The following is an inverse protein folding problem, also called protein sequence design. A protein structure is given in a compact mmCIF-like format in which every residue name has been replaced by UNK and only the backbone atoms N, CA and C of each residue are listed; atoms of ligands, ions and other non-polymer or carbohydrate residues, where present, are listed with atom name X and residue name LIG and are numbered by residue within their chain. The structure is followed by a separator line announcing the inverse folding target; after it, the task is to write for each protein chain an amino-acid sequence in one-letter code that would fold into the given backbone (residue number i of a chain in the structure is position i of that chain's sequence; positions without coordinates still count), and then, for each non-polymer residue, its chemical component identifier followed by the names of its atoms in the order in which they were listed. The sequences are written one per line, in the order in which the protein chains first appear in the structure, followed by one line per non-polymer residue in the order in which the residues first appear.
data_IF_005975996324
#
_entry.id   IF_005975996324
#
_cell.length_a   1.000
_cell.length_b   1.000
_cell.length_c   1.000
_cell.angle_alpha   90.00
_cell.angle_beta   90.00
_cell.angle_gamma   90.00
#
_symmetry.space_group_name_H-M   'P 1'
#
loop_
_entity.id
_entity.type
_entity.pdbx_description
1 polymer ?
#
# COMPACT_ATOMS: atom_id res chain seq x y z
N UNK A 1 4.21 -79.21 -20.92
CA UNK A 1 3.07 -79.86 -20.43
C UNK A 1 3.15 -78.95 -18.42
N UNK A 2 1.90 -78.17 -18.45
CA UNK A 2 1.32 -77.43 -17.63
C UNK A 2 0.34 -77.31 -17.20
N UNK A 3 -0.62 -77.58 -16.79
CA UNK A 3 -2.09 -77.14 -16.95
C UNK A 3 -2.25 -75.96 -16.08
N UNK A 4 -2.82 -74.68 -16.23
CA UNK A 4 -4.38 -74.83 -15.13
C UNK A 4 -4.78 -73.14 -15.66
N UNK A 5 -5.95 -73.41 -16.09
CA UNK A 5 -6.93 -72.19 -16.27
C UNK A 5 -7.59 -71.73 -14.58
N UNK A 6 -7.88 -70.10 -14.47
CA UNK A 6 -9.49 -69.95 -14.30
C UNK A 6 -9.44 -68.88 -14.12
N UNK A 7 -10.23 -69.05 -14.92
CA UNK A 7 -11.27 -67.79 -14.99
C UNK A 7 -11.90 -66.76 -13.90
N UNK A 8 -11.52 -64.93 -13.75
CA UNK A 8 -12.56 -64.23 -13.16
C UNK A 8 -13.96 -63.74 -13.76
N UNK A 9 -14.75 -63.91 -13.52
CA UNK A 9 -16.35 -63.74 -14.10
C UNK A 9 -16.14 -61.81 -14.24
N UNK A 10 -17.19 -61.43 -14.93
CA UNK A 10 -17.65 -59.85 -14.99
C UNK A 10 -18.29 -59.65 -13.41
N UNK A 11 -18.17 -59.09 -12.92
CA UNK A 11 -19.47 -58.07 -12.31
C UNK A 11 -19.56 -56.63 -12.94
N UNK A 12 -20.40 -56.21 -13.52
CA UNK A 12 -21.08 -55.47 -14.14
C UNK A 12 -21.27 -54.62 -12.46
N UNK A 13 -21.38 -52.99 -12.76
CA UNK A 13 -21.88 -52.59 -11.89
C UNK A 13 -22.16 -51.33 -12.50
N UNK A 14 -23.43 -51.32 -13.00
CA UNK A 14 -24.27 -50.30 -13.15
C UNK A 14 -23.60 -48.71 -13.38
N UNK A 15 -23.31 -48.29 -14.48
CA UNK A 15 -23.14 -47.00 -14.52
C UNK A 15 -24.42 -46.08 -13.95
N UNK A 16 -24.47 -45.57 -13.11
CA UNK A 16 -25.93 -44.27 -12.87
C UNK A 16 -25.07 -43.35 -13.32
N UNK A 17 -25.87 -42.68 -14.46
CA UNK A 17 -25.57 -41.16 -15.55
C UNK A 17 -25.58 -40.57 -14.32
N UNK A 18 -24.58 -39.67 -13.52
CA UNK A 18 -24.16 -38.30 -12.67
C UNK A 18 -25.67 -37.60 -13.79
N UNK A 19 -26.57 -37.13 -13.74
CA UNK A 19 -27.77 -36.50 -15.03
C UNK A 19 -26.60 -35.00 -14.79
N UNK A 20 -26.22 -34.37 -15.37
CA UNK A 20 -25.59 -33.64 -16.05
C UNK A 20 -26.05 -32.21 -15.22
N UNK A 21 -26.55 -31.53 -14.16
CA UNK A 21 -26.45 -30.44 -13.92
C UNK A 21 -25.88 -28.69 -15.08
N UNK A 22 -26.64 -28.51 -15.76
CA UNK A 22 -25.57 -27.39 -16.54
C UNK A 22 -24.79 -26.63 -15.45
N UNK A 23 -23.38 -26.85 -15.58
CA UNK A 23 -22.43 -25.96 -14.94
C UNK A 23 -22.40 -24.71 -15.57
N UNK A 24 -23.10 -23.42 -14.42
CA UNK A 24 -23.65 -22.31 -14.93
C UNK A 24 -22.58 -21.85 -15.32
N UNK A 25 -21.63 -21.85 -16.40
CA UNK A 25 -20.54 -20.75 -16.59
C UNK A 25 -20.96 -19.42 -16.72
N UNK A 26 -20.12 -19.03 -15.96
CA UNK A 26 -19.75 -17.53 -15.18
C UNK A 26 -20.40 -16.76 -16.58
N UNK A 27 -21.35 -15.75 -16.75
CA UNK A 27 -21.73 -14.90 -18.13
C UNK A 27 -20.53 -14.13 -18.34
N UNK A 28 -19.27 -13.66 -17.34
CA UNK A 28 -18.38 -13.45 -17.87
C UNK A 28 -17.12 -14.31 -18.31
N UNK A 29 -16.98 -15.62 -19.04
CA UNK A 29 -16.74 -17.08 -19.86
C UNK A 29 -16.38 -16.57 -20.64
N UNK A 30 -18.42 -16.29 -21.56
CA UNK A 30 -19.07 -16.42 -22.33
C UNK A 30 -18.63 -15.59 -23.48
N UNK A 31 -18.00 -14.25 -22.01
CA UNK A 31 -17.62 -13.17 -23.02
C UNK A 31 -16.29 -13.18 -24.18
N UNK A 32 -16.49 -12.97 -25.33
CA UNK A 32 -15.35 -12.70 -26.10
C UNK A 32 -13.82 -11.65 -25.37
N UNK A 33 -12.91 -12.54 -25.71
CA UNK A 33 -11.66 -11.89 -24.85
C UNK A 33 -11.65 -10.38 -24.47
N UNK A 34 -12.02 -9.40 -26.21
CA UNK A 34 -12.02 -8.44 -26.52
C UNK A 34 -12.77 -7.17 -25.46
N UNK A 35 -14.37 -8.16 -25.69
CA UNK A 35 -14.90 -7.17 -24.40
C UNK A 35 -14.66 -7.75 -22.55
N UNK A 36 -14.54 -8.52 -22.53
CA UNK A 36 -13.77 -9.23 -21.02
C UNK A 36 -12.78 -7.93 -20.84
N UNK A 37 -11.66 -7.63 -21.83
CA UNK A 37 -10.28 -7.05 -21.69
C UNK A 37 -10.76 -5.71 -21.42
N UNK A 38 -11.72 -5.18 -22.12
CA UNK A 38 -12.20 -3.37 -22.47
C UNK A 38 -13.05 -3.11 -21.29
N UNK A 39 -13.45 -4.24 -20.39
CA UNK A 39 -14.00 -4.20 -19.21
C UNK A 39 -13.36 -3.75 -17.90
N UNK A 40 -11.95 -4.76 -18.27
CA UNK A 40 -10.85 -4.85 -17.16
C UNK A 40 -10.16 -3.23 -17.21
N UNK A 41 -10.29 -2.87 -18.55
CA UNK A 41 -9.43 -1.36 -18.18
C UNK A 41 -10.35 -0.37 -17.56
N UNK A 42 -11.28 -0.36 -16.99
CA UNK A 42 -12.38 0.52 -16.08
C UNK A 42 -12.39 -0.37 -14.79
N UNK A 43 -11.44 -1.49 -13.88
CA UNK A 43 -11.12 -1.88 -12.60
C UNK A 43 -10.08 -1.28 -11.82
N UNK A 44 -10.53 -0.98 -10.86
CA UNK A 44 -9.74 -0.29 -10.37
C UNK A 44 -8.30 -1.85 -9.56
N UNK A 45 -6.53 -1.11 -9.71
CA UNK A 45 -6.18 -2.55 -9.47
C UNK A 45 -6.40 -3.41 -8.59
N UNK A 46 -6.59 -3.14 -7.43
CA UNK A 46 -7.16 -4.25 -6.51
C UNK A 46 -7.99 -5.28 -6.96
N UNK A 47 -9.24 -5.16 -7.97
CA UNK A 47 -10.10 -5.66 -8.80
C UNK A 47 -9.66 -6.52 -9.57
N UNK A 48 -9.02 -5.98 -10.58
CA UNK A 48 -7.96 -6.62 -11.60
C UNK A 48 -7.38 -7.70 -10.91
N UNK A 49 -6.06 -7.36 -9.52
CA UNK A 49 -5.69 -8.58 -8.93
C UNK A 49 -6.44 -9.30 -8.54
N UNK A 50 -7.65 -9.21 -7.97
CA UNK A 50 -8.77 -10.31 -7.68
C UNK A 50 -9.02 -11.05 -9.09
N UNK A 51 -9.64 -10.23 -10.08
CA UNK A 51 -10.03 -11.19 -10.97
C UNK A 51 -8.93 -12.22 -11.29
N UNK A 52 -7.58 -11.77 -11.63
CA UNK A 52 -6.38 -13.08 -11.68
C UNK A 52 -6.22 -13.86 -10.80
N UNK A 53 -7.34 -14.46 -9.69
CA UNK A 53 -7.32 -15.32 -8.87
C UNK A 53 -8.68 -16.01 -8.76
N UNK A 54 -9.12 -15.65 -9.84
CA UNK A 54 -10.65 -16.23 -10.39
C UNK A 54 -10.67 -17.70 -11.10
N UNK A 55 -10.08 -17.32 -11.67
CA UNK A 55 -9.98 -18.92 -12.92
C UNK A 55 -8.55 -18.17 -14.02
N UNK A 56 -7.94 -19.58 -14.39
CA UNK A 56 -6.83 -19.43 -14.97
C UNK A 56 -7.60 -18.38 -16.45
N UNK A 57 -8.29 -18.86 -16.96
CA UNK A 57 -8.52 -17.76 -18.21
C UNK A 57 -7.99 -16.42 -17.35
N UNK A 58 -9.10 -15.99 -16.42
CA UNK A 58 -8.62 -14.61 -16.30
C UNK A 58 -7.04 -14.52 -15.90
N UNK A 59 -6.36 -15.08 -15.20
CA UNK A 59 -4.70 -15.26 -15.04
C UNK A 59 -4.39 -15.11 -16.33
N UNK A 60 -4.29 -15.99 -18.01
CA UNK A 60 -4.04 -15.93 -18.62
C UNK A 60 -3.73 -14.34 -19.27
N UNK A 61 -5.43 -13.94 -19.45
CA UNK A 61 -5.62 -12.89 -19.98
C UNK A 61 -5.28 -11.58 -19.22
N UNK A 62 -4.67 -11.60 -18.09
CA UNK A 62 -4.18 -10.57 -17.54
C UNK A 62 -3.22 -10.53 -17.06
N UNK A 63 -2.38 -11.32 -16.87
CA UNK A 63 -0.90 -11.91 -16.52
C UNK A 63 0.06 -12.26 -17.51
N UNK A 64 -0.36 -12.86 -18.31
CA UNK A 64 0.80 -13.84 -18.74
C UNK A 64 1.05 -13.14 -20.25
N UNK A 65 2.39 -12.60 -20.20
CA UNK A 65 2.97 -12.34 -21.88
C UNK A 65 3.06 -10.70 -21.02
N UNK A 66 4.09 -10.17 -21.78
CA UNK A 66 4.12 -8.82 -21.99
C UNK A 66 3.29 -7.87 -23.45
N UNK A 67 2.41 -8.25 -23.49
CA UNK A 67 1.59 -8.13 -24.89
C UNK A 67 0.99 -6.44 -24.25
N UNK A 68 1.35 -5.73 -25.61
CA UNK A 68 0.84 -4.09 -25.41
C UNK A 68 -0.43 -4.10 -24.81
N UNK A 69 -1.52 -4.92 -25.00
CA UNK A 69 -2.65 -5.00 -24.74
C UNK A 69 -3.16 -5.29 -22.98
N UNK A 70 -1.71 -5.80 -22.77
CA UNK A 70 -2.26 -6.16 -21.25
C UNK A 70 -1.58 -5.22 -20.18
N UNK A 71 -0.42 -4.44 -20.79
CA UNK A 71 0.06 -3.47 -20.42
C UNK A 71 -0.45 -2.03 -20.49
N UNK A 72 -1.33 -1.65 -21.41
CA UNK A 72 -2.39 -1.08 -21.01
C UNK A 72 -3.50 -1.22 -20.57
N UNK A 73 -4.01 -2.01 -19.93
CA UNK A 73 -5.12 -2.24 -19.61
C UNK A 73 -4.59 -1.68 -18.04
N UNK A 74 -3.55 -2.27 -17.34
CA UNK A 74 -2.56 -2.04 -16.36
C UNK A 74 -2.18 -0.41 -16.41
N UNK A 75 -1.97 0.08 -16.86
CA UNK A 75 -1.59 1.72 -17.50
C UNK A 75 -2.93 2.53 -17.36
N UNK A 76 -3.87 1.96 -17.67
CA UNK A 76 -5.30 2.55 -17.99
C UNK A 76 -5.98 2.39 -16.45
N UNK A 77 -6.01 1.48 -15.89
CA UNK A 77 -6.25 1.12 -14.51
C UNK A 77 -5.77 1.85 -13.38
N UNK A 78 -4.27 1.85 -13.60
CA UNK A 78 -3.43 2.98 -12.75
C UNK A 78 -4.00 4.50 -12.87
N UNK A 79 -3.90 4.67 -13.92
CA UNK A 79 -3.68 6.13 -14.35
C UNK A 79 -5.41 6.44 -13.84
N UNK A 80 -6.81 5.89 -14.00
CA UNK A 80 -7.78 6.65 -13.64
C UNK A 80 -7.70 6.27 -11.89
N UNK A 81 -7.62 5.01 -11.74
CA UNK A 81 -7.99 4.71 -10.12
C UNK A 81 -6.02 5.13 -8.99
N UNK A 82 -5.21 5.84 -9.80
CA UNK A 82 -4.17 6.52 -8.95
C UNK A 82 -4.04 7.64 -9.74
N UNK A 83 -4.10 8.65 -9.95
CA UNK A 83 -4.56 9.53 -10.80
C UNK A 83 -3.07 10.49 -10.23
N UNK A 84 -2.45 10.29 -8.83
CA UNK A 84 -1.19 10.84 -8.55
C UNK A 84 -0.22 10.03 -8.61
N UNK A 85 0.20 8.84 -9.44
CA UNK A 85 0.61 7.70 -9.92
C UNK A 85 1.05 8.01 -11.41
N UNK A 86 1.17 9.13 -12.23
CA UNK A 86 1.58 9.39 -13.78
C UNK A 86 2.84 8.94 -14.29
N UNK A 87 3.63 8.61 -13.21
CA UNK A 87 5.04 8.72 -13.77
C UNK A 87 4.98 6.47 -14.47
N UNK A 88 5.30 6.42 -15.35
CA UNK A 88 5.76 5.24 -15.55
C UNK A 88 6.31 4.10 -14.80
N UNK A 89 6.42 2.75 -15.09
CA UNK A 89 7.28 1.96 -14.64
C UNK A 89 8.58 2.24 -14.92
N UNK A 90 9.30 2.19 -13.44
CA UNK A 90 10.81 2.16 -13.59
C UNK A 90 11.50 1.05 -14.87
N UNK A 91 12.49 1.70 -15.20
CA UNK A 91 13.29 0.33 -16.68
C UNK A 91 13.25 -0.69 -15.63
N UNK A 92 13.00 -1.61 -16.02
CA UNK A 92 12.94 -3.30 -15.92
C UNK A 92 12.16 -4.27 -15.43
N UNK A 93 10.81 -3.07 -14.87
CA UNK A 93 9.58 -3.18 -14.69
C UNK A 93 8.22 -2.85 -15.52
N UNK A 94 7.25 -3.98 -15.48
CA UNK A 94 6.18 -3.97 -16.46
C UNK A 94 4.98 -3.09 -15.15
N UNK A 95 4.10 -2.87 -16.40
CA UNK A 95 3.29 -2.04 -15.95
C UNK A 95 2.41 -3.24 -14.12
N UNK A 96 2.35 -4.16 -14.57
CA UNK A 96 1.55 -5.18 -13.66
C UNK A 96 2.14 -5.00 -12.29
N UNK A 97 3.87 -5.27 -12.50
CA UNK A 97 4.84 -5.60 -11.81
C UNK A 97 4.74 -3.80 -10.76
N UNK A 98 4.47 -2.45 -11.58
CA UNK A 98 4.68 -1.13 -11.27
C UNK A 98 3.31 -1.24 -10.21
N UNK A 99 2.34 -1.43 -10.59
CA UNK A 99 1.04 -1.52 -10.01
C UNK A 99 1.09 -2.00 -8.94
N UNK A 100 1.84 -3.38 -8.80
CA UNK A 100 2.05 -4.61 -7.90
C UNK A 100 2.26 -3.73 -6.94
N UNK A 101 3.71 -2.91 -6.96
CA UNK A 101 4.79 -2.34 -5.91
C UNK A 101 4.08 -1.01 -5.14
N UNK A 102 3.52 -0.50 -6.18
CA UNK A 102 2.98 0.63 -5.42
C UNK A 102 1.68 0.41 -4.67
N UNK A 103 0.69 -0.82 -4.74
CA UNK A 103 -0.25 -1.35 -3.90
C UNK A 103 -0.22 -2.48 -2.99
N UNK A 104 0.94 -3.15 -3.18
CA UNK A 104 1.51 -3.92 -2.13
C UNK A 104 2.11 -3.57 -1.28
N UNK A 105 1.44 -4.45 0.44
CA UNK A 105 2.64 -3.72 1.70
C UNK A 105 2.94 -4.90 2.31
N UNK A 106 4.58 -5.25 1.27
CA UNK A 106 5.10 -6.06 1.92
C UNK A 106 6.39 -5.78 1.31
N UNK A 107 7.19 -6.28 2.23
CA UNK A 107 8.52 -6.11 1.85
C UNK A 107 8.94 -7.14 1.33
N UNK A 108 9.94 -6.96 0.20
CA UNK A 108 10.80 -7.62 -0.90
C UNK A 108 11.32 -8.59 -0.10
N UNK A 109 11.95 -8.56 0.81
CA UNK A 109 13.53 -9.54 1.21
C UNK A 109 12.41 -10.41 2.23
N UNK A 110 11.74 -9.83 3.48
CA UNK A 110 10.74 -10.83 3.82
C UNK A 110 10.03 -11.60 3.74
N UNK A 111 9.29 -10.58 2.70
CA UNK A 111 7.68 -11.38 2.66
C UNK A 111 6.86 -11.06 3.36
N UNK A 112 7.01 -10.22 4.80
CA UNK A 112 5.86 -9.42 5.94
C UNK A 112 5.42 -8.59 5.35
N UNK A 113 4.38 -8.20 5.85
CA UNK A 113 3.42 -7.13 5.70
C UNK A 113 3.65 -6.08 6.78
N UNK A 114 4.16 -5.12 6.92
CA UNK A 114 4.97 -3.89 7.51
C UNK A 114 4.21 -2.70 7.62
N UNK A 115 3.51 -2.18 8.42
CA UNK A 115 3.19 -0.55 8.30
C UNK A 115 4.21 0.17 7.95
N UNK A 116 5.31 0.13 8.64
CA UNK A 116 6.58 0.83 8.07
C UNK A 116 7.21 0.84 6.91
N UNK A 117 7.05 -0.31 5.92
CA UNK A 117 7.62 -0.41 4.42
C UNK A 117 7.89 0.96 4.08
N UNK A 118 8.55 1.21 3.54
CA UNK A 118 8.95 2.14 2.24
C UNK A 118 9.76 1.61 0.51
N UNK A 119 8.99 1.92 0.02
CA UNK A 119 9.63 2.23 -1.64
C UNK A 119 10.85 2.76 -1.13
N UNK A 120 11.82 2.40 -1.96
CA UNK A 120 13.12 2.46 -2.14
C UNK A 120 13.41 2.59 -3.57
N UNK A 121 13.20 3.64 -4.68
CA UNK A 121 13.10 4.03 -5.97
C UNK A 121 14.39 3.67 -7.19
N UNK A 122 15.56 3.66 -6.06
CA UNK A 122 16.66 3.48 -6.72
C UNK A 122 17.56 2.33 -6.75
N UNK A 123 16.55 1.34 -6.16
CA UNK A 123 16.71 0.03 -5.92
C UNK A 123 15.55 -1.06 -6.50
N UNK A 124 14.38 0.09 -6.69
CA UNK A 124 13.46 -0.99 -7.29
C UNK A 124 12.45 -1.87 -6.29
N UNK A 125 12.90 -1.40 -4.96
CA UNK A 125 11.88 -2.10 -3.72
C UNK A 125 11.26 -1.86 -2.69
N UNK A 126 10.83 -2.57 -2.09
CA UNK A 126 9.84 -2.03 -0.83
C UNK A 126 10.38 -2.94 0.14
N UNK A 127 10.84 -1.94 1.12
CA UNK A 127 11.93 -2.36 2.40
C UNK A 127 11.39 -2.26 3.62
N UNK A 128 11.07 -3.26 4.51
CA UNK A 128 10.95 -2.70 6.13
C UNK A 128 12.04 -2.40 6.45
N UNK A 129 12.42 -1.36 7.95
CA UNK A 129 12.99 -0.99 8.38
C UNK A 129 14.35 -1.97 8.57
N UNK A 130 13.68 -3.09 9.27
CA UNK A 130 14.85 -3.92 9.67
C UNK A 130 15.51 -5.15 8.60
N UNK A 131 15.27 -5.01 7.41
CA UNK A 131 15.46 -5.28 6.14
C UNK A 131 16.65 -4.61 5.40
N UNK A 132 16.09 -3.15 5.68
CA UNK A 132 17.25 -2.03 4.52
C UNK A 132 18.07 -2.23 5.97
N UNK A 133 18.36 -2.16 7.46
CA UNK A 133 19.63 -2.14 8.59
C UNK A 133 20.48 -3.29 7.54
N UNK A 134 20.34 -4.49 7.64
CA UNK A 134 21.12 -5.75 7.21
C UNK A 134 21.97 -5.14 5.87
N UNK A 135 21.04 -4.55 5.07
CA UNK A 135 21.47 -4.64 3.46
C UNK A 135 22.18 -3.35 3.03
N UNK A 136 21.79 -2.19 3.89
CA UNK A 136 22.43 -0.82 3.39
C UNK A 136 23.70 -0.48 4.55
N UNK A 137 24.58 -0.02 3.96
CA UNK A 137 25.64 0.91 4.85
C UNK A 137 25.77 2.31 4.78
N UNK A 138 26.22 3.23 6.33
CA UNK A 138 26.00 4.50 5.72
C UNK A 138 27.49 4.64 5.23
N UNK A 139 27.54 6.15 4.85
CA UNK A 139 29.14 6.64 4.17
C UNK A 139 29.89 6.56 4.91
N UNK A 140 29.89 6.96 6.41
CA UNK A 140 30.64 6.54 7.49
C UNK A 140 31.14 5.22 7.81
N UNK A 141 30.04 4.29 7.80
CA UNK A 141 30.78 2.98 8.07
C UNK A 141 31.70 2.55 6.83
N UNK A 142 31.41 2.74 5.21
CA UNK A 142 32.19 1.94 4.67
C UNK A 142 33.30 2.69 4.40
N UNK A 143 33.47 3.98 4.50
CA UNK A 143 34.58 4.41 4.50
C UNK A 143 35.75 4.46 5.81
N UNK A 144 35.15 4.19 6.88
CA UNK A 144 35.58 3.74 7.89
C UNK A 144 36.36 2.13 7.85
N UNK A 145 35.26 1.19 6.93
CA UNK A 145 36.14 0.15 7.07
C UNK A 145 36.98 -0.30 5.73
N UNK A 146 37.01 0.79 4.80
CA UNK A 146 37.79 0.91 3.43
C UNK A 146 37.24 0.07 2.52
N UNK A 147 36.05 -0.49 2.72
CA UNK A 147 35.67 -1.48 2.04
C UNK A 147 35.65 -1.16 0.13
N UNK A 148 35.00 -0.02 0.37
CA UNK A 148 35.16 0.66 -1.30
C UNK A 148 35.64 2.17 -1.21
N UNK A 149 36.52 2.44 -2.39
CA UNK A 149 36.87 3.65 -2.70
C UNK A 149 36.18 5.13 -2.36
N UNK A 150 36.19 6.43 -1.90
CA UNK A 150 35.03 6.95 -1.91
C UNK A 150 34.43 7.50 -3.31
N UNK A 151 35.94 7.77 -4.28
CA UNK A 151 35.32 7.89 -5.62
C UNK A 151 34.11 7.29 -6.30
N UNK A 152 34.39 5.96 -5.58
CA UNK A 152 33.36 4.86 -6.34
C UNK A 152 31.92 5.25 -5.69
N UNK A 153 32.00 5.37 -4.29
CA UNK A 153 30.87 5.69 -3.27
C UNK A 153 30.14 7.46 -4.29
N UNK A 154 30.37 8.17 -3.79
CA UNK A 154 30.24 9.22 -5.01
C UNK A 154 29.53 8.69 -6.39
N UNK A 155 30.00 8.27 -6.92
CA UNK A 155 29.19 7.65 -8.86
C UNK A 155 27.83 6.92 -8.07
N UNK A 156 27.63 6.52 -7.26
CA UNK A 156 26.52 5.58 -7.28
C UNK A 156 25.04 5.96 -6.27
N UNK A 157 24.34 6.34 -7.05
CA UNK A 157 22.97 6.24 -6.07
C UNK A 157 22.72 5.89 -5.00
N UNK A 158 22.41 6.70 -4.20
CA UNK A 158 22.06 6.24 -2.35
C UNK A 158 20.99 6.54 -2.12
N UNK A 159 20.30 6.60 -1.38
CA UNK A 159 19.20 6.37 -0.21
C UNK A 159 19.23 7.46 1.15
N UNK A 160 18.43 7.86 1.50
CA UNK A 160 19.02 8.58 2.77
C UNK A 160 18.06 8.60 4.10
N UNK A 161 18.46 8.23 5.04
CA UNK A 161 17.78 7.85 5.93
C UNK A 161 18.23 8.97 7.02
N UNK A 162 17.55 10.30 7.54
CA UNK A 162 17.32 11.26 8.44
C UNK A 162 18.61 12.02 7.75
N UNK A 163 18.50 12.20 6.07
CA UNK A 163 19.29 12.87 5.72
C UNK A 163 20.88 12.61 5.53
N UNK A 164 21.06 11.02 6.58
CA UNK A 164 22.14 10.22 6.53
C UNK A 164 22.29 9.55 5.36
N UNK A 165 23.03 9.62 4.01
CA UNK A 165 23.08 8.72 3.04
C UNK A 165 23.76 7.03 3.18
N UNK A 166 23.11 6.38 2.93
CA UNK A 166 22.70 5.13 2.95
C UNK A 166 22.84 4.60 1.39
N UNK A 167 23.63 2.98 1.51
CA UNK A 167 24.03 2.75 0.23
C UNK A 167 23.81 1.31 0.38
N UNK A 168 23.13 0.25 -0.78
CA UNK A 168 22.70 -0.76 -1.24
C UNK A 168 23.92 -1.92 -0.92
N UNK A 169 24.61 -2.38 0.18
CA UNK A 169 25.20 -3.56 -0.56
C UNK A 169 25.41 -4.63 -1.68
N UNK A 170 24.54 -4.65 -2.07
CA UNK A 170 24.35 -5.45 -3.20
C UNK A 170 25.07 -4.78 -4.79
N UNK A 171 24.63 -3.49 -4.46
CA UNK A 171 24.83 -2.73 -5.77
C UNK A 171 26.16 -2.20 -5.72
N UNK A 172 26.72 -1.56 -4.56
CA UNK A 172 28.19 -1.45 -4.04
C UNK A 172 29.19 -2.34 -4.63
N UNK A 173 28.89 -3.86 -4.21
CA UNK A 173 30.02 -4.60 -4.15
C UNK A 173 30.75 -5.11 -5.18
N UNK A 174 29.51 -5.42 -6.32
CA UNK A 174 29.59 -5.48 -8.05
C UNK A 174 29.94 -4.37 -8.68
N UNK A 175 30.06 -3.27 -8.37
CA UNK A 175 30.57 -1.73 -8.84
C UNK A 175 32.24 -1.37 -8.26
N UNK A 176 32.49 -1.92 -7.21
CA UNK A 176 33.74 -1.73 -6.68
C UNK A 176 34.32 -2.89 -6.56
N UNK A 177 33.88 -4.12 -7.51
CA UNK A 177 35.01 -5.12 -8.30
C UNK A 177 35.06 -4.93 -9.53
N UNK A 178 34.05 -4.18 -10.19
CA UNK A 178 34.47 -3.51 -11.55
C UNK A 178 35.59 -2.33 -11.68
N UNK A 179 35.31 -1.32 -10.63
CA UNK A 179 36.27 -0.70 -10.46
C UNK A 179 37.80 -0.99 -10.24
N UNK A 180 37.64 -2.21 -9.25
CA UNK A 180 39.44 -2.46 -9.12
C UNK A 180 39.96 -3.51 -10.46
N UNK A 181 39.41 -3.51 -11.37
CA UNK A 181 39.72 -4.18 -12.26
C UNK A 181 40.26 -2.96 -13.96
N UNK A 182 39.57 -2.32 -13.76
CA UNK A 182 40.12 -1.09 -14.87
C UNK A 182 41.44 -0.42 -14.69
N UNK A 183 41.80 -0.47 -15.42
CA UNK A 183 43.38 0.13 -15.60
C UNK A 183 42.84 2.13 -15.17
N UNK A 184 44.15 2.92 -15.50
CA UNK A 184 44.31 4.24 -15.16
C UNK A 184 43.62 5.00 -16.24
N UNK A 185 43.61 4.40 -17.43
CA UNK A 185 42.79 5.24 -18.25
C UNK A 185 40.78 4.95 -18.06
N UNK A 186 41.23 3.84 -18.57
CA UNK A 186 39.45 3.00 -18.53
C UNK A 186 38.95 3.77 -17.12
N UNK A 187 39.76 3.63 -15.96
CA UNK A 187 38.86 4.91 -15.28
C UNK A 187 38.00 5.76 -15.54
N UNK A 188 39.33 6.88 -15.82
CA UNK A 188 38.32 8.22 -16.15
C UNK A 188 36.75 8.04 -17.07
N UNK A 189 36.70 7.24 -17.55
CA UNK A 189 35.95 6.51 -19.12
C UNK A 189 34.36 6.02 -18.40
N UNK A 190 35.36 5.21 -17.61
CA UNK A 190 33.84 4.44 -16.44
C UNK A 190 33.56 5.43 -15.24
N UNK A 191 34.25 6.44 -14.99
CA UNK A 191 33.39 7.23 -13.87
C UNK A 191 32.88 8.38 -14.38
N UNK A 192 33.03 8.94 -15.73
CA UNK A 192 31.84 9.57 -16.47
C UNK A 192 31.09 8.95 -16.34
N UNK A 193 31.13 7.50 -16.97
CA UNK A 193 29.84 6.84 -17.53
C UNK A 193 28.86 6.92 -16.14
N UNK A 194 29.63 6.24 -15.28
CA UNK A 194 28.84 6.33 -13.88
C UNK A 194 27.81 7.66 -13.59
N UNK A 195 29.26 8.64 -13.49
CA UNK A 195 28.58 9.89 -13.33
C UNK A 195 27.03 10.45 -13.82
N UNK A 196 26.97 9.92 -15.52
CA UNK A 196 26.08 9.80 -16.27
C UNK A 196 24.72 9.09 -15.87
N UNK A 197 25.11 7.97 -15.96
CA UNK A 197 23.94 7.03 -14.61
C UNK A 197 23.68 7.45 -13.59
N UNK A 198 24.37 8.00 -12.74
CA UNK A 198 23.92 8.28 -11.16
C UNK A 198 22.87 9.50 -11.48
N UNK A 199 23.11 10.79 -12.19
CA UNK A 199 22.47 11.85 -12.50
C UNK A 199 21.10 11.57 -13.23
N UNK A 200 21.17 11.13 -13.83
CA UNK A 200 19.88 10.20 -14.74
C UNK A 200 18.81 9.29 -13.54
N UNK A 201 19.46 8.52 -12.50
CA UNK A 201 18.63 7.95 -11.09
C UNK A 201 18.20 8.89 -10.33
N UNK A 202 18.55 9.82 -10.44
CA UNK A 202 18.93 10.92 -8.83
C UNK A 202 17.60 11.77 -9.75
N UNK A 203 17.42 12.32 -11.31
CA UNK A 203 16.62 12.74 -11.76
C UNK A 203 15.22 12.34 -11.20
N UNK A 204 15.33 10.89 -11.94
CA UNK A 204 13.97 10.21 -11.81
C UNK A 204 13.50 10.34 -10.62
N UNK A 205 14.36 9.89 -9.35
CA UNK A 205 13.85 9.96 -8.12
C UNK A 205 14.03 10.85 -7.39
N UNK A 206 13.52 12.46 -8.25
CA UNK A 206 13.18 14.16 -7.21
C UNK A 206 11.55 13.53 -7.89
N UNK A 207 11.82 13.11 -9.11
CA UNK A 207 10.32 13.30 -9.88
C UNK A 207 9.48 12.11 -9.19
N UNK A 208 10.25 10.80 -8.67
CA UNK A 208 9.06 10.31 -8.04
C UNK A 208 8.64 10.46 -6.47
N UNK A 209 10.36 11.63 -5.85
CA UNK A 209 9.48 12.06 -4.47
C UNK A 209 8.65 12.90 -4.38
N UNK A 210 8.37 13.75 -5.70
CA UNK A 210 7.45 14.81 -5.51
C UNK A 210 5.65 13.89 -5.76
N UNK A 211 6.26 12.98 -6.57
CA UNK A 211 4.74 12.03 -6.89
C UNK A 211 4.26 11.45 -5.65
N UNK A 212 5.16 10.96 -4.79
CA UNK A 212 5.53 10.08 -3.85
C UNK A 212 4.48 11.18 -2.29
N UNK A 213 4.63 12.72 -2.57
CA UNK A 213 4.25 13.67 -2.01
C UNK A 213 3.07 13.85 -2.43
N UNK A 214 2.81 14.01 -3.41
CA UNK A 214 1.58 14.24 -3.89
C UNK A 214 0.26 13.25 -3.94
N UNK A 215 1.01 12.03 -3.81
CA UNK A 215 -0.20 11.16 -3.78
C UNK A 215 -0.57 10.66 -2.01
N UNK A 216 0.40 10.64 -0.71
CA UNK A 216 0.74 11.14 0.32
C UNK A 216 -0.77 12.42 1.03
N UNK A 217 -0.10 13.61 -0.23
CA UNK A 217 -1.30 14.60 0.38
C UNK A 217 -2.74 14.13 -0.22
N UNK A 218 -2.87 13.58 -1.00
CA UNK A 218 -4.55 13.40 -1.51
C UNK A 218 -4.87 12.28 -0.92
N UNK A 219 -4.25 11.48 -0.61
CA UNK A 219 -4.89 10.21 0.33
C UNK A 219 -5.37 10.39 1.74
N UNK A 220 -4.34 11.69 2.58
CA UNK A 220 -4.92 12.45 3.39
C UNK A 220 -6.34 13.08 3.47
N UNK A 221 -6.74 13.92 2.39
CA UNK A 221 -7.39 14.70 2.34
C UNK A 221 -8.79 13.81 1.98
N UNK A 222 -8.78 12.90 1.10
CA UNK A 222 -10.02 11.59 0.90
C UNK A 222 -9.74 10.73 1.87
N UNK A 223 -9.27 10.84 2.82
CA UNK A 223 -9.54 10.03 4.18
C UNK A 223 -10.64 10.88 5.30
N UNK A 224 -9.46 12.10 4.92
CA UNK A 224 -10.12 13.17 5.90
C UNK A 224 -11.94 13.51 5.27
N UNK A 225 -11.92 13.26 3.82
CA UNK A 225 -13.66 13.45 3.74
C UNK A 225 -14.35 12.30 4.06
N UNK A 226 -13.89 11.19 3.83
CA UNK A 226 -14.41 10.12 4.07
C UNK A 226 -14.61 9.94 5.72
N UNK A 227 -13.76 10.15 6.43
CA UNK A 227 -14.28 10.35 8.39
C UNK A 227 -15.49 11.46 8.57
N UNK A 228 -15.00 12.53 7.91
CA UNK A 228 -15.93 13.49 7.95
C UNK A 228 -17.81 13.71 7.54
N UNK A 229 -17.32 13.23 6.66
CA UNK A 229 -18.97 12.34 6.08
C UNK A 229 -19.31 11.58 6.77
N UNK A 230 -18.90 10.79 7.92
CA UNK A 230 -19.11 9.36 9.04
C UNK A 230 -19.60 10.20 9.46
N UNK A 231 -19.13 10.98 10.35
CA UNK A 231 -19.27 11.66 11.78
C UNK A 231 -20.34 12.94 11.06
N UNK A 232 -20.71 13.37 9.86
CA UNK A 232 -22.33 13.53 9.46
C UNK A 232 -22.94 13.07 9.74
N UNK A 233 -22.65 11.60 9.35
CA UNK A 233 -23.97 11.03 8.79
C UNK A 233 -23.95 10.08 10.78
N UNK A 234 -23.24 10.14 11.65
CA UNK A 234 -23.49 10.33 13.12
C UNK A 234 -23.92 11.43 13.70
N UNK A 235 -23.97 12.46 13.33
CA UNK A 235 -24.61 13.62 13.82
C UNK A 235 -25.99 13.35 13.66
N UNK A 236 -26.50 13.29 12.56
CA UNK A 236 -27.88 12.99 11.71
C UNK A 236 -28.62 12.12 12.82
N UNK A 237 -27.84 10.57 14.04
CA UNK A 237 -28.08 10.12 14.54
C UNK A 237 -29.60 10.52 15.71
N UNK A 238 -30.48 10.37 15.63
CA UNK A 238 -31.51 10.97 17.14
C UNK A 238 -31.58 9.85 17.87
N UNK A 239 -31.94 10.53 19.07
CA UNK A 239 -32.60 9.70 20.25
C UNK A 239 -33.93 9.96 20.16
N UNK A 240 -34.34 8.53 21.30
CA UNK A 240 -36.06 8.39 21.43
C UNK A 240 -36.66 9.88 20.84
N UNK A 241 -36.51 10.92 21.82
CA UNK A 241 -37.26 11.93 22.53
C UNK A 241 -36.93 12.67 20.81
N UNK A 242 -36.46 11.86 19.75
CA UNK A 242 -35.86 13.10 18.51
C UNK A 242 -35.12 14.20 18.61
N UNK A 243 -34.03 14.11 19.70
CA UNK A 243 -33.09 15.23 19.79
C UNK A 243 -31.54 14.34 18.92
N UNK A 244 -31.26 15.43 18.78
CA UNK A 244 -29.70 14.49 18.18
C UNK A 244 -28.27 13.92 18.94
N UNK A 245 -28.47 12.61 18.92
CA UNK A 245 -27.94 11.62 19.87
C UNK A 245 -26.35 12.41 19.46
N UNK A 246 -25.79 12.93 18.78
CA UNK A 246 -24.10 13.15 18.95
C UNK A 246 -23.85 14.77 18.57
N UNK A 247 -23.96 15.81 19.45
CA UNK A 247 -23.16 16.87 18.97
C UNK A 247 -22.30 17.24 18.55
N UNK A 248 -21.86 17.62 17.26
CA UNK A 248 -20.41 17.97 16.58
C UNK A 248 -19.26 18.42 17.49
N UNK A 249 -19.74 19.44 18.19
CA UNK A 249 -18.60 20.46 19.27
C UNK A 249 -17.89 19.40 20.11
N UNK A 250 -18.54 17.60 20.70
CA UNK A 250 -17.99 17.52 21.57
C UNK A 250 -17.10 15.80 20.62
N UNK A 251 -17.80 15.78 19.66
CA UNK A 251 -17.10 14.23 18.74
C UNK A 251 -15.65 15.03 18.32
N UNK A 252 -15.56 16.54 18.17
CA UNK A 252 -14.10 17.50 17.57
C UNK A 252 -13.38 17.47 18.93
N UNK A 253 -13.55 17.08 19.84
CA UNK A 253 -12.76 17.14 21.06
C UNK A 253 -12.11 15.51 21.46
N UNK A 254 -13.11 14.25 20.89
CA UNK A 254 -12.57 13.21 21.35
C UNK A 254 -10.78 13.13 20.54
N UNK A 255 -10.56 12.50 21.56
CA UNK A 255 -9.25 12.30 20.98
C UNK A 255 -8.59 10.89 19.86
N UNK A 256 -9.79 10.38 20.47
CA UNK A 256 -9.79 8.89 18.80
C UNK A 256 -10.08 9.90 17.37
N UNK A 257 -11.06 10.47 17.14
CA UNK A 257 -10.98 11.82 16.22
C UNK A 257 -10.01 11.86 15.48
N UNK A 258 -9.08 12.93 16.35
CA UNK A 258 -7.89 13.68 16.04
C UNK A 258 -6.98 12.75 15.32
N UNK A 259 -6.75 11.81 16.30
CA UNK A 259 -5.91 10.70 15.84
C UNK A 259 -6.02 9.75 14.56
N UNK A 260 -7.21 9.26 14.00
CA UNK A 260 -7.76 9.16 13.12
C UNK A 260 -7.71 10.04 11.57
N UNK A 261 -7.06 11.42 11.52
CA UNK A 261 -7.18 12.13 10.85
C UNK A 261 -5.49 11.88 10.51
N UNK A 262 -4.34 11.10 11.15
CA UNK A 262 -3.40 11.13 11.01
C UNK A 262 -2.44 9.52 10.11
N UNK A 263 -3.46 9.02 9.73
CA UNK A 263 -2.94 8.15 9.07
C UNK A 263 -3.22 7.94 7.52
N UNK A 264 -2.40 7.95 6.92
CA UNK A 264 -2.53 7.73 5.07
C UNK A 264 -3.24 6.63 4.54
N UNK A 265 -3.88 5.81 5.73
CA UNK A 265 -4.55 4.58 4.84
C UNK A 265 -5.57 4.74 3.94
N UNK A 266 -6.29 3.85 3.53
CA UNK A 266 -7.81 4.32 3.29
C UNK A 266 -8.68 4.25 4.58
N UNK A 267 -9.75 5.00 4.73
CA UNK A 267 -10.63 4.64 5.75
C UNK A 267 -11.80 3.67 5.27
N UNK A 268 -11.65 2.47 5.80
CA UNK A 268 -12.67 1.41 5.79
C UNK A 268 -13.92 1.56 6.37
N UNK A 269 -15.03 0.52 6.19
CA UNK A 269 -16.27 0.44 7.07
C UNK A 269 -15.11 -0.52 8.08
N UNK A 270 -14.23 -1.62 8.28
CA UNK A 270 -14.22 -2.19 9.47
C UNK A 270 -13.61 -0.95 10.30
N UNK A 271 -12.94 -0.14 9.97
CA UNK A 271 -11.82 1.34 10.54
C UNK A 271 -13.15 2.33 11.24
N UNK A 272 -13.81 2.52 10.47
CA UNK A 272 -15.53 3.20 11.19
C UNK A 272 -15.89 3.06 11.82
N UNK A 273 -16.38 1.08 12.02
CA UNK A 273 -16.95 0.76 13.42
C UNK A 273 -16.06 0.63 14.55
N UNK A 274 -14.71 0.72 14.45
CA UNK A 274 -13.82 0.69 15.66
C UNK A 274 -13.92 2.29 15.81
N UNK A 275 -13.64 3.03 15.06
CA UNK A 275 -13.89 4.18 15.42
C UNK A 275 -14.92 5.00 16.25
N UNK A 276 -16.02 4.96 15.32
CA UNK A 276 -17.25 5.06 16.65
C UNK A 276 -17.46 4.38 17.65
N UNK A 277 -17.24 3.08 17.61
CA UNK A 277 -17.25 3.02 19.41
C UNK A 277 -16.55 3.62 20.41
N UNK A 278 -15.12 3.83 19.67
CA UNK A 278 -14.03 4.82 20.88
C UNK A 278 -14.92 6.04 21.21
N UNK A 279 -15.43 6.81 19.51
CA UNK A 279 -16.21 7.66 19.97
C UNK A 279 -17.39 7.71 21.14
N UNK A 280 -18.22 6.79 20.58
CA UNK A 280 -19.01 7.12 21.39
C UNK A 280 -18.92 6.78 23.14
N UNK A 281 -17.92 6.04 23.29
CA UNK A 281 -17.47 6.48 24.88
C UNK A 281 -16.55 7.35 24.96
N UNK A 282 -16.16 8.14 24.22
CA UNK A 282 -15.21 9.39 25.26
C UNK A 282 -16.09 10.63 25.02
N UNK A 283 -17.13 10.39 23.87
CA UNK A 283 -18.10 11.25 23.67
C UNK A 283 -19.05 11.42 25.23
N UNK A 284 -19.67 10.19 25.77
CA UNK A 284 -20.33 9.78 26.57
C UNK A 284 -19.21 10.64 28.39
N UNK A 285 -17.99 10.29 28.02
CA UNK A 285 -17.29 10.86 29.40
C UNK A 285 -17.13 12.49 29.15
N UNK A 286 -17.21 12.99 28.42
CA UNK A 286 -17.24 14.23 28.33
C UNK A 286 -18.60 14.67 28.38
N UNK A 287 -19.63 14.24 27.91
CA UNK A 287 -20.60 15.06 28.48
C UNK A 287 -20.54 14.73 30.12
N UNK A 288 -20.41 13.83 30.62
CA UNK A 288 -20.37 14.09 31.88
C UNK A 288 -19.74 14.82 32.74
N UNK A 289 -18.43 14.91 32.09
CA UNK A 289 -17.57 16.07 32.58
C UNK A 289 -17.99 17.40 32.68
N UNK A 290 -18.82 17.75 31.54
CA UNK A 290 -19.49 18.66 31.50
C UNK A 290 -20.52 19.24 32.34
N UNK A 291 -21.75 18.15 32.54
CA UNK A 291 -22.58 17.54 33.57
C UNK A 291 -21.69 18.37 34.79
N UNK A 292 -21.12 17.48 35.46
CA UNK A 292 -20.10 17.80 36.87
C UNK A 292 -19.65 19.41 36.76
N UNK A 293 -18.94 19.70 35.58
CA UNK A 293 -18.37 21.37 35.92
C UNK A 293 -19.40 22.13 36.19
N UNK A 294 -20.61 22.11 35.28
CA UNK A 294 -22.05 22.99 35.01
C UNK A 294 -22.75 22.82 36.86
N UNK A 295 -22.89 21.72 37.53
CA UNK A 295 -22.87 21.38 38.71
C UNK A 295 -22.27 22.27 39.77
N UNK A 296 -20.85 22.22 39.69
CA UNK A 296 -20.08 22.33 40.45
C UNK A 296 -20.39 24.22 40.47
N UNK A 297 -20.10 24.75 38.91
CA UNK A 297 -20.19 26.27 39.04
C UNK A 297 -21.36 26.70 39.52
N UNK A 298 -22.47 26.03 39.47
CA UNK A 298 -23.83 26.38 40.02
C UNK A 298 -23.77 26.56 41.39
N UNK A 299 -23.31 25.31 42.52
CA UNK A 299 -22.76 25.46 43.47
C UNK A 299 -22.15 26.80 43.96
N UNK A 300 -20.79 27.06 42.96
CA UNK A 300 -20.22 27.99 44.11
C UNK A 300 -20.83 29.19 43.59
N UNK A 301 -22.10 29.84 42.42
CA UNK A 301 -22.40 30.62 42.45
C UNK A 301 -23.80 31.12 43.09
N UNK A 302 -24.19 29.67 44.00
CA UNK A 302 -25.06 29.84 45.12
C UNK A 302 -24.26 30.11 46.53
N UNK A 303 -23.21 29.66 46.77
CA UNK A 303 -22.61 30.07 47.85
C UNK A 303 -22.29 31.76 47.94
N UNK A 304 -21.71 32.14 46.43
CA UNK A 304 -21.69 33.35 46.28
C UNK A 304 -22.57 34.32 46.63
N UNK A 305 -23.90 33.84 46.48
CA UNK A 305 -24.97 34.74 46.51
C UNK A 305 -25.33 34.95 47.88
N UNK A 306 -24.96 34.00 48.93
CA UNK A 306 -25.82 33.84 50.07
C UNK A 306 -24.47 34.98 50.99
N UNK A 307 -23.60 35.39 50.24
CA UNK A 307 -22.56 36.37 51.00
C UNK A 307 -22.55 37.66 50.46
N UNK A 308 -24.14 38.34 49.80
CA UNK A 308 -24.24 39.48 49.50
C UNK A 308 -25.66 39.50 50.56
N UNK A 309 -25.71 38.99 51.46
CA UNK A 309 -27.48 39.39 51.88
C UNK A 309 -26.76 39.62 53.40
N UNK A 310 -25.72 39.76 53.64
CA UNK A 310 -25.45 40.21 55.29
C UNK A 310 -24.74 41.82 54.81
#
# INVERSE_FOLDING_TARGET
MDQYSKSVALNQISILTISSLPKSHSPLIALPPEIFLNICKHLPPFDLFSLTRVCRLFYNDLCLGDSVTIQDIWRQSRLVFMPYRQMGPPEGMNEKEYVRFLVEDKCYFCGRRNKSSKIYWERGVRSCFECLKTRTKTQEELIETKLVPPAVLHLLPCSYTRSIPIFWLDQIMPKNEEFKRLTSQECLVWMDKQRNITEQIEKEMDLRFFEDMAAKKVQKTERKHAIDAKINELCLEKNENGTSKYLRRYLDQCHSLKNSYKYIRPFTEKSWRLLKRKLAREYSELIEQEKENISSQRLVALEKKVYWID
#
